data_IF_346543199310
#
_entry.id   IF_346543199310
#
_cell.length_a   1.000
_cell.length_b   1.000
_cell.length_c   1.000
_cell.angle_alpha   90.00
_cell.angle_beta   90.00
_cell.angle_gamma   90.00
#
_symmetry.space_group_name_H-M   'P 1'
#
loop_
_entity.id
_entity.type
_entity.pdbx_description
1 polymer ?
#
# COMPACT_ATOMS: atom_id res chain seq x y z
N UNK A 1 1.21 -49.66 -20.27
CA UNK A 1 1.87 -48.83 -20.03
C UNK A 1 1.46 -47.66 -20.51
N UNK A 2 0.51 -46.78 -20.54
CA UNK A 2 0.25 -45.43 -21.38
C UNK A 2 1.20 -44.32 -20.98
N UNK A 3 2.10 -44.05 -22.02
CA UNK A 3 2.32 -43.00 -21.81
C UNK A 3 1.40 -41.67 -21.97
N UNK A 4 1.04 -40.99 -20.78
CA UNK A 4 0.43 -39.46 -21.00
C UNK A 4 0.70 -38.73 -22.04
N UNK A 5 0.22 -38.21 -22.74
CA UNK A 5 1.18 -37.23 -23.79
C UNK A 5 1.30 -35.95 -22.72
N UNK A 6 2.16 -34.85 -22.95
CA UNK A 6 2.08 -33.94 -22.39
C UNK A 6 0.72 -33.18 -22.75
N UNK A 7 -0.55 -33.03 -21.64
CA UNK A 7 -1.57 -31.80 -22.06
C UNK A 7 -0.52 -30.10 -22.66
N UNK A 8 -1.10 -29.53 -23.27
CA UNK A 8 -0.86 -28.40 -23.87
C UNK A 8 -0.03 -27.19 -22.79
N UNK A 9 -0.81 -27.19 -21.89
CA UNK A 9 -0.53 -26.80 -20.68
C UNK A 9 0.64 -27.08 -19.89
N UNK A 10 1.83 -28.45 -19.99
CA UNK A 10 3.11 -28.59 -19.40
C UNK A 10 3.78 -27.49 -20.87
N UNK A 11 3.63 -26.95 -21.75
CA UNK A 11 4.55 -26.42 -22.97
C UNK A 11 4.75 -25.18 -21.82
N UNK A 12 4.07 -24.35 -21.48
CA UNK A 12 4.08 -23.03 -20.69
C UNK A 12 4.27 -22.95 -19.47
N UNK A 13 4.60 -23.98 -18.03
CA UNK A 13 5.08 -23.42 -16.80
C UNK A 13 6.14 -21.96 -16.91
N UNK A 14 5.25 -21.08 -16.34
CA UNK A 14 6.22 -20.04 -16.24
C UNK A 14 7.21 -20.35 -14.84
N UNK A 15 8.16 -20.29 -15.16
CA UNK A 15 9.31 -20.24 -14.14
C UNK A 15 9.07 -19.17 -12.78
N UNK A 16 9.71 -19.64 -11.68
CA UNK A 16 9.26 -18.90 -10.31
C UNK A 16 10.06 -17.26 -10.83
N UNK A 17 10.94 -17.58 -11.10
CA UNK A 17 12.08 -15.72 -11.46
C UNK A 17 10.87 -15.19 -12.07
N UNK A 18 10.41 -15.88 -13.24
CA UNK A 18 9.27 -14.88 -14.18
C UNK A 18 7.77 -14.85 -13.47
N UNK A 19 7.80 -15.58 -12.57
CA UNK A 19 5.92 -15.00 -11.77
C UNK A 19 6.65 -13.93 -10.63
N UNK A 20 7.44 -14.21 -9.99
CA UNK A 20 7.73 -12.74 -9.15
C UNK A 20 8.46 -12.03 -9.75
N UNK A 21 9.21 -11.73 -10.84
CA UNK A 21 8.84 -10.33 -12.05
C UNK A 21 7.70 -10.07 -11.97
N UNK A 22 6.54 -10.50 -12.11
CA UNK A 22 4.52 -10.52 -12.91
C UNK A 22 4.77 -9.85 -11.39
N UNK A 23 4.69 -10.26 -10.25
CA UNK A 23 4.10 -10.01 -8.86
C UNK A 23 5.06 -8.75 -8.42
N UNK A 24 6.18 -7.99 -8.58
CA UNK A 24 6.78 -7.08 -8.79
C UNK A 24 6.28 -5.90 -9.07
N UNK A 25 6.05 -6.04 -10.30
CA UNK A 25 5.12 -5.20 -11.13
C UNK A 25 4.21 -5.36 -10.84
N UNK A 26 3.24 -6.10 -9.93
CA UNK A 26 2.24 -5.18 -9.87
C UNK A 26 2.24 -4.84 -8.84
N UNK A 27 2.95 -5.08 -7.63
CA UNK A 27 3.37 -4.66 -6.30
C UNK A 27 4.00 -3.15 -6.45
N UNK A 28 5.00 -2.78 -8.12
CA UNK A 28 5.67 -1.54 -7.84
C UNK A 28 3.75 -0.88 -8.60
N UNK A 29 3.62 -1.27 -9.74
CA UNK A 29 2.53 -0.66 -9.91
C UNK A 29 1.45 0.47 -9.04
N UNK A 30 1.53 -1.01 -7.93
CA UNK A 30 0.33 0.08 -6.83
C UNK A 30 0.84 0.61 -6.20
N UNK A 31 2.30 0.43 -5.94
CA UNK A 31 2.91 1.67 -5.16
C UNK A 31 2.81 3.14 -5.47
N UNK A 32 3.36 3.00 -7.03
CA UNK A 32 3.10 4.28 -8.35
C UNK A 32 2.09 4.51 -8.32
N UNK A 33 0.61 3.65 -7.96
CA UNK A 33 -0.40 4.48 -8.44
C UNK A 33 -0.99 5.14 -6.90
N UNK A 34 -0.45 4.53 -5.80
CA UNK A 34 -1.02 5.35 -4.41
C UNK A 34 -0.16 6.66 -4.43
N UNK A 35 1.10 6.36 -5.12
CA UNK A 35 2.26 7.85 -4.85
C UNK A 35 1.44 8.78 -6.26
N UNK A 36 0.92 8.45 -7.47
CA UNK A 36 0.21 9.40 -8.27
C UNK A 36 -1.36 9.88 -7.71
N UNK A 37 -1.49 9.33 -6.92
CA UNK A 37 -3.16 9.46 -6.04
C UNK A 37 -2.64 10.19 -5.59
N UNK A 38 -1.77 10.65 -4.89
CA UNK A 38 -1.39 11.69 -3.75
C UNK A 38 -1.17 12.80 -4.62
N UNK A 39 -0.30 12.63 -5.57
CA UNK A 39 -0.02 13.93 -6.74
C UNK A 39 -1.57 14.32 -6.85
N UNK A 40 -2.48 13.84 -7.41
CA UNK A 40 -3.80 14.66 -7.61
C UNK A 40 -4.03 15.23 -6.88
N UNK A 41 -3.79 14.42 -5.30
CA UNK A 41 -4.82 15.48 -4.00
C UNK A 41 -3.22 16.88 -4.16
N UNK A 42 -2.14 16.60 -4.11
CA UNK A 42 -1.37 17.42 -3.50
C UNK A 42 -1.69 18.46 -4.67
N UNK A 43 -2.12 18.77 -5.84
CA UNK A 43 -2.20 19.70 -7.10
C UNK A 43 -3.35 20.43 -6.59
N UNK A 44 -4.13 19.55 -6.01
CA UNK A 44 -5.77 20.11 -6.15
C UNK A 44 -6.57 19.58 -7.32
N UNK A 45 -6.42 18.51 -7.96
CA UNK A 45 -6.49 17.82 -9.01
C UNK A 45 -7.60 16.88 -9.10
N UNK A 46 -8.33 16.73 -7.59
CA UNK A 46 -8.93 15.14 -6.97
C UNK A 46 -10.45 15.55 -7.86
N UNK A 47 -11.05 16.85 -8.08
CA UNK A 47 -11.88 16.99 -8.99
C UNK A 47 -11.85 17.61 -10.58
N UNK A 48 -10.81 17.13 -11.27
CA UNK A 48 -10.31 17.44 -12.52
C UNK A 48 -11.31 16.92 -13.45
N UNK A 49 -12.00 15.74 -12.89
CA UNK A 49 -12.91 15.19 -14.00
C UNK A 49 -14.38 15.40 -12.97
N UNK A 50 -15.51 15.95 -13.64
CA UNK A 50 -16.57 16.53 -12.88
C UNK A 50 -17.69 15.08 -12.98
N UNK A 51 -17.60 13.93 -13.31
CA UNK A 51 -17.89 12.96 -13.59
C UNK A 51 -17.16 10.98 -12.96
N UNK A 52 -17.70 10.31 -13.02
CA UNK A 52 -17.88 8.89 -13.07
C UNK A 52 -18.89 8.11 -13.75
N UNK A 53 -18.46 7.13 -14.41
CA UNK A 53 -16.73 6.58 -14.82
C UNK A 53 -16.51 7.12 -16.19
N UNK A 54 -17.07 7.90 -16.59
CA UNK A 54 -16.95 9.04 -17.29
C UNK A 54 -15.84 9.97 -17.00
N UNK A 55 -15.20 11.09 -17.44
CA UNK A 55 -14.73 11.99 -17.05
C UNK A 55 -15.53 13.59 -16.70
N UNK A 56 -16.44 13.79 -17.85
CA UNK A 56 -17.39 14.61 -17.90
C UNK A 56 -18.92 14.21 -18.77
N UNK A 57 -19.92 15.30 -18.92
CA UNK A 57 -21.02 14.24 -19.69
C UNK A 57 -21.22 14.51 -21.06
N UNK A 58 -19.92 14.85 -21.67
CA UNK A 58 -18.99 15.24 -22.92
C UNK A 58 -18.23 13.94 -23.08
N UNK A 59 -17.34 13.66 -22.26
CA UNK A 59 -16.14 12.97 -22.75
C UNK A 59 -15.91 11.88 -21.70
N UNK A 60 -15.56 10.45 -21.85
CA UNK A 60 -15.24 9.59 -21.38
C UNK A 60 -13.83 9.50 -20.54
N UNK A 61 -12.81 9.56 -21.78
CA UNK A 61 -11.64 10.29 -21.66
C UNK A 61 -11.62 11.83 -21.94
N UNK A 62 -10.60 12.40 -21.19
CA UNK A 62 -10.31 13.95 -21.71
C UNK A 62 -8.78 14.16 -20.79
N UNK A 63 -8.16 13.71 -21.85
CA UNK A 63 -6.17 14.53 -21.51
C UNK A 63 -5.88 15.77 -21.91
N UNK A 64 -7.28 16.94 -21.61
CA UNK A 64 -7.33 18.19 -21.82
C UNK A 64 -6.11 18.86 -20.19
N UNK A 65 -5.50 19.80 -20.91
CA UNK A 65 -4.57 19.91 -20.01
C UNK A 65 -4.86 20.93 -18.51
N UNK A 66 -3.96 20.98 -17.65
CA UNK A 66 -4.16 21.10 -15.93
C UNK A 66 -4.50 20.28 -14.74
N UNK A 67 -5.94 20.35 -14.34
CA UNK A 67 -6.37 19.41 -13.42
C UNK A 67 -7.06 18.30 -14.07
N UNK A 68 -7.71 18.29 -15.02
CA UNK A 68 -8.03 17.31 -15.74
C UNK A 68 -7.23 16.25 -16.13
N UNK A 69 -6.25 16.80 -17.15
CA UNK A 69 -5.05 15.70 -17.37
C UNK A 69 -4.44 15.32 -16.18
N UNK A 70 -4.44 15.83 -15.05
CA UNK A 70 -3.70 15.03 -13.60
C UNK A 70 -4.33 14.00 -13.03
N UNK A 71 -5.83 14.18 -12.51
CA UNK A 71 -6.68 13.30 -12.59
C UNK A 71 -6.70 12.52 -13.76
N UNK A 72 -6.76 12.14 -14.82
CA UNK A 72 -7.39 11.26 -16.37
C UNK A 72 -6.28 10.60 -16.36
N UNK A 73 -4.56 11.27 -15.85
CA UNK A 73 -3.66 9.86 -16.14
C UNK A 73 -4.08 9.41 -14.82
N UNK A 74 -3.98 9.55 -13.65
CA UNK A 74 -4.12 8.68 -12.61
C UNK A 74 -5.38 7.69 -12.30
N UNK A 75 -6.87 8.23 -13.46
CA UNK A 75 -7.57 6.70 -13.73
C UNK A 75 -6.77 5.92 -14.73
N UNK A 76 -6.08 6.44 -15.83
CA UNK A 76 -5.75 5.50 -17.30
C UNK A 76 -4.53 4.84 -16.32
N UNK A 77 -3.91 4.75 -14.84
CA UNK A 77 -2.75 4.30 -14.25
C UNK A 77 -3.75 3.07 -14.11
N UNK A 78 -4.99 3.15 -13.45
CA UNK A 78 -5.68 2.34 -12.94
C UNK A 78 -5.78 0.87 -13.97
N UNK A 79 -5.69 1.31 -15.42
CA UNK A 79 -5.58 0.20 -16.36
C UNK A 79 -4.27 -0.45 -16.15
N UNK A 80 -3.28 -0.04 -16.05
CA UNK A 80 -1.59 -0.53 -15.73
C UNK A 80 -2.07 -1.81 -14.44
N UNK A 81 -2.32 -0.89 -13.67
CA UNK A 81 -2.66 -1.84 -11.92
C UNK A 81 -3.63 -3.21 -12.88
N UNK A 82 -4.14 -3.06 -13.28
CA UNK A 82 -5.18 -3.75 -13.65
C UNK A 82 -5.15 -5.20 -14.88
N UNK A 83 -4.56 -4.61 -15.55
CA UNK A 83 -3.33 -5.33 -16.53
C UNK A 83 -2.09 -6.44 -15.47
N UNK A 84 -1.86 -5.87 -14.63
CA UNK A 84 -0.52 -6.24 -13.89
C UNK A 84 -1.30 -7.24 -12.98
N UNK A 85 -2.41 -6.60 -12.33
CA UNK A 85 -3.42 -7.93 -11.54
C UNK A 85 -3.73 -9.00 -12.08
N UNK A 86 -4.51 -8.87 -13.23
CA UNK A 86 -4.85 -9.86 -14.01
C UNK A 86 -3.86 -10.95 -14.75
N UNK A 87 -2.59 -10.38 -14.63
CA UNK A 87 -1.17 -10.90 -15.38
C UNK A 87 -0.90 -11.74 -14.05
N UNK A 88 -0.90 -11.49 -12.87
CA UNK A 88 -0.44 -12.52 -11.28
C UNK A 88 -1.08 -13.74 -11.63
N UNK A 89 -2.88 -13.50 -11.62
CA UNK A 89 -4.05 -14.22 -11.86
C UNK A 89 -3.42 -15.30 -12.43
N UNK A 90 -3.51 -14.77 -13.91
CA UNK A 90 -3.10 -15.90 -15.45
C UNK A 90 -2.09 -16.27 -14.52
N UNK A 91 -1.30 -16.31 -14.31
CA UNK A 91 0.66 -16.71 -14.36
C UNK A 91 0.21 -17.32 -13.23
N UNK A 92 -0.38 -17.22 -11.87
CA UNK A 92 -0.76 -18.01 -10.40
C UNK A 92 -1.09 -19.38 -10.83
N UNK A 93 -2.27 -19.90 -12.11
CA UNK A 93 -2.73 -20.60 -12.51
C UNK A 93 -1.61 -21.26 -13.68
N UNK A 94 -0.40 -20.71 -14.01
CA UNK A 94 0.54 -21.09 -15.03
C UNK A 94 1.35 -21.96 -13.85
N UNK A 95 1.89 -22.08 -13.17
CA UNK A 95 2.72 -22.33 -12.02
C UNK A 95 2.86 -24.21 -12.04
N UNK A 96 4.25 -24.46 -11.79
CA UNK A 96 4.06 -26.35 -11.65
C UNK A 96 3.55 -26.36 -10.60
N UNK A 97 3.84 -25.62 -9.25
CA UNK A 97 3.59 -26.18 -7.83
C UNK A 97 2.22 -24.77 -7.58
N UNK A 98 1.12 -25.64 -7.93
CA UNK A 98 0.04 -24.78 -7.71
C UNK A 98 -0.71 -24.74 -6.12
N UNK A 99 -0.20 -23.82 -5.50
CA UNK A 99 -0.35 -23.92 -4.21
C UNK A 99 -1.70 -22.76 -4.10
N UNK A 100 -3.12 -23.12 -3.22
CA UNK A 100 -4.13 -22.34 -2.87
C UNK A 100 -3.82 -21.17 -2.29
N UNK A 101 -2.65 -21.53 -1.14
CA UNK A 101 -2.73 -19.43 -0.97
C UNK A 101 -2.32 -18.83 -2.15
N UNK A 102 -1.22 -18.95 -3.29
CA UNK A 102 -0.64 -18.18 -3.98
C UNK A 102 -2.22 -17.70 -5.09
N UNK A 103 -2.86 -18.36 -5.25
CA UNK A 103 -4.36 -18.01 -5.93
C UNK A 103 -5.44 -17.28 -5.38
N UNK A 104 -5.62 -17.49 -3.54
CA UNK A 104 -5.82 -16.74 -2.75
C UNK A 104 -6.07 -14.91 -2.83
N UNK A 105 -4.31 -15.35 -2.88
CA UNK A 105 -3.67 -13.82 -2.77
C UNK A 105 -3.63 -12.64 -4.11
N UNK A 106 -3.95 -13.18 -5.25
CA UNK A 106 -3.89 -12.96 -6.48
C UNK A 106 -5.20 -12.70 -6.60
N UNK A 107 -6.00 -13.65 -6.32
CA UNK A 107 -8.01 -13.16 -6.44
C UNK A 107 -8.04 -11.89 -4.92
N UNK A 108 -7.57 -11.74 -4.04
CA UNK A 108 -7.45 -11.02 -3.16
C UNK A 108 -7.12 -9.55 -3.66
N UNK A 109 -5.65 -8.96 -5.19
CA UNK A 109 -5.66 -7.97 -5.83
C UNK A 109 -7.28 -7.63 -6.38
N UNK A 110 -7.68 -8.46 -7.33
CA UNK A 110 -8.56 -8.72 -7.97
C UNK A 110 -9.81 -8.07 -7.44
N UNK A 111 -10.59 -8.62 -6.39
CA UNK A 111 -11.04 -7.62 -5.44
C UNK A 111 -10.78 -6.48 -4.64
N UNK A 112 -9.58 -5.97 -4.35
CA UNK A 112 -9.38 -4.84 -3.91
C UNK A 112 -9.07 -4.27 -4.63
N UNK A 113 -8.91 -3.92 -6.11
CA UNK A 113 -8.98 -2.94 -7.22
C UNK A 113 -10.54 -2.57 -7.78
N UNK A 114 -11.41 -4.19 -7.52
CA UNK A 114 -12.66 -3.68 -7.84
C UNK A 114 -13.60 -2.66 -7.23
N UNK A 115 -12.89 -2.79 -5.27
CA UNK A 115 -13.34 -2.05 -4.36
C UNK A 115 -12.45 -0.54 -4.34
N UNK A 116 -11.21 -0.70 -5.07
CA UNK A 116 -10.75 1.01 -5.17
C UNK A 116 -11.33 1.51 -6.34
N UNK A 117 -11.92 0.67 -7.79
CA UNK A 117 -12.42 1.49 -8.59
C UNK A 117 -13.97 1.87 -8.39
N UNK A 118 -14.40 1.34 -7.18
CA UNK A 118 -15.77 1.59 -6.66
C UNK A 118 -15.66 2.61 -5.71
N UNK A 119 -14.88 2.97 -5.19
CA UNK A 119 -14.38 3.65 -3.46
C UNK A 119 -14.10 5.37 -4.35
N UNK A 120 -13.26 4.98 -5.20
CA UNK A 120 -12.48 5.97 -5.76
C UNK A 120 -13.71 6.95 -7.21
N UNK A 121 -14.69 5.82 -7.21
CA UNK A 121 -15.83 6.42 -8.18
C UNK A 121 -16.84 7.29 -6.77
N UNK A 122 -16.93 6.62 -5.89
CA UNK A 122 -17.29 7.69 -4.33
C UNK A 122 -17.01 8.68 -4.10
N UNK A 123 -15.49 8.44 -4.10
CA UNK A 123 -14.93 9.97 -3.74
C UNK A 123 -15.33 11.43 -4.33
N UNK A 124 -15.13 10.85 -5.64
CA UNK A 124 -15.30 11.53 -7.03
C UNK A 124 -17.08 12.39 -7.13
N UNK A 125 -18.02 10.90 -6.47
CA UNK A 125 -19.59 11.81 -7.03
C UNK A 125 -19.95 11.93 -6.00
N UNK A 126 -19.02 12.02 -4.50
CA UNK A 126 -19.44 12.50 -3.08
C UNK A 126 -18.48 14.30 -2.74
N UNK A 127 -17.71 14.55 -4.26
CA UNK A 127 -17.03 15.61 -3.78
C UNK A 127 -15.71 15.50 -3.25
N UNK A 128 -14.77 14.79 -2.90
CA UNK A 128 -14.05 13.94 -1.93
C UNK A 128 -14.30 14.16 -0.95
N UNK A 129 -15.56 13.34 -0.36
CA UNK A 129 -16.13 12.99 1.45
C UNK A 129 -14.71 12.64 2.00
N UNK A 130 -14.17 13.47 3.12
CA UNK A 130 -13.47 12.60 4.18
C UNK A 130 -13.29 11.12 4.22
N UNK A 131 -14.32 10.44 4.94
CA UNK A 131 -14.50 9.37 4.81
C UNK A 131 -14.38 8.20 3.57
N UNK A 132 -14.70 8.62 2.39
CA UNK A 132 -14.22 8.06 1.05
C UNK A 132 -12.95 7.72 0.69
N UNK A 133 -12.43 9.24 0.79
CA UNK A 133 -11.00 9.63 0.63
C UNK A 133 -10.08 9.05 1.65
N UNK A 134 -10.05 8.80 2.67
CA UNK A 134 -9.51 7.83 4.03
C UNK A 134 -9.42 6.33 3.52
N UNK A 135 -10.80 5.90 3.27
CA UNK A 135 -11.11 4.86 2.83
C UNK A 135 -10.14 3.96 1.55
N UNK A 136 -10.68 4.97 0.58
CA UNK A 136 -9.73 4.61 -0.48
C UNK A 136 -8.08 4.34 -0.21
N UNK A 137 -7.35 5.60 0.39
CA UNK A 137 -6.32 5.37 0.39
C UNK A 137 -5.80 4.03 1.79
N UNK A 138 -6.71 3.65 2.75
CA UNK A 138 -6.27 2.51 3.45
C UNK A 138 -6.72 1.23 2.72
N UNK A 139 -7.81 1.39 2.05
CA UNK A 139 -7.70 0.08 0.61
C UNK A 139 -6.58 -0.13 0.35
N UNK A 140 -5.67 0.89 -0.44
CA UNK A 140 -4.80 0.81 -0.81
C UNK A 140 -3.47 0.16 -0.43
N UNK A 141 -3.37 0.57 0.98
CA UNK A 141 -2.78 -0.26 1.77
C UNK A 141 -2.48 -1.62 2.06
N UNK A 142 -4.03 -1.98 2.29
CA UNK A 142 -4.31 -3.23 2.37
C UNK A 142 -4.08 -3.60 1.22
N UNK A 143 -4.23 -3.54 -0.04
CA UNK A 143 -3.31 -4.13 -1.48
C UNK A 143 -2.08 -3.69 -1.87
N UNK A 144 -1.29 -3.20 -1.53
CA UNK A 144 -0.07 -3.39 -1.26
C UNK A 144 0.38 -4.48 -0.16
N UNK A 145 -0.16 -4.61 0.82
CA UNK A 145 0.28 -5.49 2.17
C UNK A 145 0.51 -7.03 1.34
N UNK A 146 -1.02 -6.95 0.30
CA UNK A 146 -1.71 -7.87 -0.16
C UNK A 146 -0.69 -8.95 -1.10
N UNK A 147 -0.51 -7.54 -2.16
CA UNK A 147 0.58 -7.40 -3.17
C UNK A 147 2.40 -8.30 -2.90
N UNK A 148 2.59 -7.14 -1.53
CA UNK A 148 4.08 -7.77 -0.62
C UNK A 148 3.91 -9.31 -0.63
N UNK A 149 3.16 -9.62 0.27
CA UNK A 149 2.89 -11.31 0.78
C UNK A 149 2.92 -12.31 -0.71
N UNK A 150 1.83 -11.84 -1.78
CA UNK A 150 2.51 -12.17 -2.88
C UNK A 150 3.82 -12.44 -3.57
N UNK A 151 3.95 -11.42 -3.79
CA UNK A 151 5.41 -11.15 -4.38
C UNK A 151 6.56 -11.86 -3.27
N UNK A 152 6.25 -11.48 -2.34
CA UNK A 152 7.12 -12.92 -1.15
C UNK A 152 7.27 -13.88 -1.21
N UNK A 153 5.94 -14.77 -1.31
CA UNK A 153 5.53 -15.76 -1.30
C UNK A 153 6.13 -16.44 -3.58
N UNK A 154 6.15 -15.79 -3.70
CA UNK A 154 6.74 -15.59 -5.15
C UNK A 154 7.88 -16.52 -5.51
N UNK A 155 8.72 -15.89 -4.79
CA UNK A 155 10.41 -16.47 -4.60
C UNK A 155 10.32 -18.04 -3.92
N UNK A 156 9.43 -18.68 -3.06
CA UNK A 156 9.84 -19.89 -2.60
C UNK A 156 8.91 -20.79 -3.66
N UNK A 157 9.71 -22.27 -3.79
CA UNK A 157 9.12 -23.39 -4.28
C UNK A 157 8.23 -24.01 -3.31
N UNK A 158 9.11 -23.91 -2.45
CA UNK A 158 8.88 -24.62 -1.12
C UNK A 158 8.64 -23.53 0.08
N UNK A 159 7.37 -23.90 0.10
CA UNK A 159 6.76 -22.71 1.99
C UNK A 159 6.83 -23.47 3.04
N UNK A 160 7.88 -24.14 3.00
CA UNK A 160 8.56 -24.37 4.29
C UNK A 160 9.57 -23.31 4.84
N UNK A 161 9.57 -22.64 4.24
CA UNK A 161 11.01 -22.12 4.58
C UNK A 161 10.30 -19.94 4.56
N UNK A 162 9.45 -19.63 4.13
CA UNK A 162 8.64 -18.53 4.32
C UNK A 162 8.49 -18.12 5.86
N UNK A 163 8.00 -19.10 6.46
CA UNK A 163 8.17 -18.72 7.76
C UNK A 163 9.62 -19.60 8.38
N UNK A 164 10.32 -18.93 8.58
CA UNK A 164 11.57 -19.29 9.37
C UNK A 164 10.97 -19.30 10.73
N UNK A 165 12.08 -19.95 11.62
CA UNK A 165 12.32 -20.46 13.27
C UNK A 165 12.25 -18.49 14.32
N UNK A 166 10.93 -18.01 14.47
CA UNK A 166 11.21 -17.15 15.12
C UNK A 166 12.62 -16.86 16.19
N UNK A 167 13.25 -15.76 16.59
CA UNK A 167 13.68 -15.47 17.77
C UNK A 167 13.20 -15.97 18.82
N UNK A 168 13.86 -15.98 20.04
CA UNK A 168 13.01 -16.43 21.19
C UNK A 168 12.18 -15.00 21.89
N UNK A 169 11.47 -14.34 20.81
CA UNK A 169 10.68 -13.04 21.58
C UNK A 169 9.26 -13.58 21.40
N UNK A 170 9.05 -12.87 22.52
CA UNK A 170 7.30 -12.82 22.69
C UNK A 170 6.56 -12.75 21.39
N UNK A 171 5.65 -13.28 20.84
CA UNK A 171 5.13 -13.33 19.50
C UNK A 171 4.10 -12.41 19.87
N UNK A 172 3.49 -12.22 21.06
CA UNK A 172 2.24 -10.95 20.95
C UNK A 172 2.72 -9.90 20.82
N UNK A 173 3.92 -9.12 20.07
CA UNK A 173 4.94 -8.05 20.30
C UNK A 173 4.59 -8.05 18.71
N UNK A 174 4.36 -8.77 17.71
CA UNK A 174 4.07 -8.77 16.30
C UNK A 174 2.58 -8.04 16.29
N UNK A 175 1.78 -9.33 16.58
CA UNK A 175 0.46 -8.69 15.97
C UNK A 175 0.62 -7.20 17.00
N UNK A 176 0.87 -6.53 18.04
CA UNK A 176 0.69 -5.61 18.82
C UNK A 176 1.43 -4.78 18.21
N UNK A 177 2.48 -4.58 16.96
CA UNK A 177 3.00 -3.95 16.08
C UNK A 177 2.26 -3.68 14.94
N UNK A 178 2.12 -4.51 14.46
CA UNK A 178 0.76 -4.37 13.40
C UNK A 178 -0.50 -3.44 13.65
N UNK A 179 -1.62 -3.65 14.85
CA UNK A 179 -2.27 -2.84 15.36
C UNK A 179 -2.11 -1.30 15.48
N UNK A 180 -0.95 -1.24 15.94
CA UNK A 180 -0.32 -0.18 15.93
C UNK A 180 -0.10 0.49 14.84
N UNK A 181 1.10 -0.13 13.98
CA UNK A 181 0.90 0.37 12.58
C UNK A 181 -0.38 0.60 11.91
N UNK A 182 -1.85 -0.16 11.74
CA UNK A 182 -3.01 0.60 11.45
C UNK A 182 -3.18 1.76 11.68
N UNK A 183 -3.17 2.00 13.17
CA UNK A 183 -3.48 3.13 14.25
C UNK A 183 -3.33 4.54 13.46
N UNK A 184 -1.80 4.26 13.16
CA UNK A 184 -0.89 5.29 13.41
C UNK A 184 -1.38 5.77 11.17
N UNK A 185 -1.78 4.82 10.65
CA UNK A 185 -2.13 4.95 9.08
C UNK A 185 -3.95 5.46 9.28
N UNK A 186 -4.11 5.25 10.05
CA UNK A 186 -5.54 5.35 9.89
C UNK A 186 -5.88 7.45 11.05
N UNK A 187 -4.53 7.27 11.86
CA UNK A 187 -4.73 8.62 12.55
C UNK A 187 -4.09 9.45 11.82
N UNK A 188 -3.47 9.11 10.61
CA UNK A 188 -2.28 9.66 9.75
C UNK A 188 -3.43 10.41 8.88
N UNK A 189 -4.57 9.62 8.41
CA UNK A 189 -5.42 9.61 7.29
C UNK A 189 -6.88 11.05 7.94
N UNK A 190 -6.99 11.11 9.03
CA UNK A 190 -8.06 12.02 10.06
C UNK A 190 -6.94 13.15 9.92
N UNK A 191 -5.56 13.43 10.30
CA UNK A 191 -4.72 14.66 9.66
C UNK A 191 -4.89 15.20 8.47
N UNK A 192 -5.16 14.16 7.11
CA UNK A 192 -5.12 14.82 6.19
C UNK A 192 -6.71 14.98 5.84
N UNK A 193 -7.35 14.30 6.56
CA UNK A 193 -8.81 14.91 6.01
C UNK A 193 -9.48 16.41 7.15
N UNK A 194 -8.73 16.60 8.24
CA UNK A 194 -8.61 17.95 8.57
C UNK A 194 -8.04 18.92 7.93
N UNK A 195 -6.61 18.77 7.28
CA UNK A 195 -5.47 19.47 7.20
C UNK A 195 -5.86 20.45 5.66
N UNK A 196 -5.08 21.44 5.15
CA UNK A 196 -5.52 22.33 3.93
C UNK A 196 -5.72 21.71 2.70
N UNK A 197 -4.33 19.55 2.50
CA UNK A 197 -4.45 19.58 1.59
C UNK A 197 -5.79 18.03 0.77
N UNK A 198 -6.88 18.82 0.81
CA UNK A 198 -7.82 18.03 0.81
C UNK A 198 -8.16 17.47 -0.71
N UNK A 199 -7.24 17.65 -1.46
CA UNK A 199 -7.66 17.28 -2.99
C UNK A 199 -8.52 18.30 -4.15
N UNK A 200 -9.16 19.66 -3.54
CA UNK A 200 -9.79 20.31 -4.03
C UNK A 200 -9.39 21.61 -2.93
N UNK A 201 -9.67 22.49 -3.38
CA UNK A 201 -9.92 23.94 -2.29
C UNK A 201 -11.21 23.95 -1.41
N UNK A 202 -12.42 23.51 -2.17
CA UNK A 202 -13.93 23.46 -1.73
C UNK A 202 -14.04 22.38 -1.18
N UNK A 203 -12.90 21.32 -1.09
CA UNK A 203 -13.55 19.73 -0.58
C UNK A 203 -13.54 19.99 0.90
N UNK A 204 -14.81 19.21 1.48
CA UNK A 204 -15.18 19.12 2.74
C UNK A 204 -14.19 18.16 3.89
N UNK A 205 -14.54 18.90 4.92
CA UNK A 205 -13.22 18.54 5.93
C UNK A 205 -13.78 17.98 7.14
N UNK A 206 -13.34 17.08 7.92
CA UNK A 206 -13.75 17.09 8.94
C UNK A 206 -14.04 17.96 10.66
N UNK A 207 -13.57 19.23 9.93
CA UNK A 207 -13.68 19.88 11.19
C UNK A 207 -13.43 20.02 12.69
N UNK A 208 -12.71 19.25 12.72
CA UNK A 208 -11.80 19.03 14.04
C UNK A 208 -10.60 20.23 13.96
N UNK A 209 -10.18 19.98 15.15
CA UNK A 209 -8.51 20.77 15.62
C UNK A 209 -7.57 20.30 14.82
N UNK A 210 -7.12 20.69 13.82
CA UNK A 210 -6.01 20.27 12.84
C UNK A 210 -4.79 19.93 14.41
N UNK A 211 -4.54 20.68 14.99
CA UNK A 211 -3.32 20.76 16.52
C UNK A 211 -3.47 19.25 17.39
N UNK A 212 -5.03 19.08 17.45
CA UNK A 212 -5.28 18.04 18.26
C UNK A 212 -5.20 16.90 17.64
N UNK A 213 -6.21 17.12 16.43
CA UNK A 213 -5.72 15.52 15.72
C UNK A 213 -3.89 15.21 15.27
N UNK A 214 -3.85 16.30 14.59
CA UNK A 214 -2.04 15.81 14.42
C UNK A 214 -1.29 15.65 16.04
N UNK A 215 -1.44 15.74 17.12
CA UNK A 215 -1.32 15.30 18.25
C UNK A 215 -1.36 14.15 18.62
N UNK A 216 -2.87 13.62 18.61
CA UNK A 216 -3.10 12.19 18.25
C UNK A 216 -2.65 11.71 17.73
N UNK A 217 -2.20 11.87 16.58
CA UNK A 217 -1.24 11.25 15.60
C UNK A 217 0.17 10.75 16.27
N UNK A 218 0.48 12.05 16.30
CA UNK A 218 2.27 11.75 17.01
C UNK A 218 2.29 10.97 18.34
N UNK A 219 1.06 10.87 19.27
CA UNK A 219 1.26 9.88 20.14
C UNK A 219 0.85 8.50 19.58
N UNK A 220 0.03 8.14 18.55
CA UNK A 220 0.42 6.95 17.70
C UNK A 220 1.90 6.45 17.59
N UNK A 221 2.06 7.63 16.82
CA UNK A 221 3.93 7.45 15.94
C UNK A 221 4.56 6.87 17.13
N UNK A 222 4.48 7.75 18.34
CA UNK A 222 5.71 7.71 19.50
C UNK A 222 5.34 6.17 19.95
N UNK A 223 3.99 5.59 20.56
CA UNK A 223 3.69 4.65 21.27
C UNK A 223 4.08 3.29 20.04
N UNK A 224 4.12 3.40 18.75
CA UNK A 224 4.67 2.45 17.40
C UNK A 224 6.11 2.58 17.33
N UNK A 225 6.68 3.77 17.67
CA UNK A 225 8.12 4.09 17.34
C UNK A 225 9.01 3.21 18.42
N UNK A 226 8.13 3.03 19.77
CA UNK A 226 8.71 2.98 21.45
C UNK A 226 8.95 1.46 20.95
N UNK A 227 7.74 0.58 20.57
CA UNK A 227 7.62 -1.05 20.36
C UNK A 227 8.73 -1.33 19.43
N UNK A 228 9.02 -0.57 18.23
CA UNK A 228 9.39 -0.71 17.35
C UNK A 228 11.57 -0.85 18.10
N UNK A 229 11.36 0.13 18.65
CA UNK A 229 13.03 0.25 19.17
C UNK A 229 12.93 -0.55 20.74
N UNK A 230 11.97 -1.44 20.93
CA UNK A 230 11.95 -2.26 21.78
C UNK A 230 12.22 -3.71 21.62
N UNK A 231 11.44 -4.37 20.42
CA UNK A 231 12.03 -5.18 19.64
C UNK A 231 12.83 -5.19 18.47
N UNK A 232 13.65 -3.92 18.38
CA UNK A 232 14.96 -3.94 17.73
C UNK A 232 16.01 -4.42 19.06
N UNK A 233 15.66 -3.31 20.02
CA UNK A 233 16.45 -3.70 21.28
C UNK A 233 16.57 -5.39 21.65
N UNK A 234 15.53 -6.03 21.70
CA UNK A 234 15.47 -7.40 21.58
C UNK A 234 15.87 -8.44 20.70
N UNK A 235 15.92 -7.93 19.60
CA UNK A 235 16.45 -8.70 18.52
C UNK A 235 18.30 -8.37 18.26
N UNK A 236 18.52 -7.24 18.75
CA UNK A 236 20.60 -7.06 18.82
C UNK A 236 20.95 -8.70 18.97
N UNK A 237 20.71 -9.18 19.95
CA UNK A 237 22.08 -9.80 20.20
C UNK A 237 21.26 -11.47 19.45
N UNK A 238 20.48 -11.39 18.69
CA UNK A 238 19.84 -13.01 18.25
C UNK A 238 20.31 -12.85 16.69
N UNK A 239 20.52 -14.70 16.72
CA UNK A 239 21.71 -14.91 15.33
C UNK A 239 20.51 -14.79 13.80
N UNK A 240 19.64 -14.47 14.20
CA UNK A 240 19.04 -14.05 12.79
C UNK A 240 19.43 -12.54 12.04
N UNK A 241 20.27 -12.64 11.21
CA UNK A 241 20.33 -11.34 10.77
C UNK A 241 19.28 -10.65 9.73
N UNK A 242 18.65 -11.57 8.99
CA UNK A 242 17.45 -10.93 8.41
C UNK A 242 16.46 -10.08 8.95
N UNK A 243 16.12 -10.88 10.37
CA UNK A 243 15.05 -10.23 11.11
C UNK A 243 15.79 -8.94 11.29
N UNK A 244 16.73 -8.86 12.30
CA UNK A 244 17.62 -7.51 12.18
C UNK A 244 17.79 -6.85 11.15
N UNK A 245 17.91 -7.07 10.38
CA UNK A 245 17.81 -6.54 8.73
C UNK A 245 16.52 -5.73 8.64
N UNK A 246 15.35 -6.34 8.61
CA UNK A 246 14.33 -5.99 8.61
C UNK A 246 13.82 -5.00 9.25
N UNK A 247 13.98 -5.96 10.66
CA UNK A 247 13.70 -4.37 11.87
C UNK A 247 14.56 -3.06 11.76
N UNK A 248 15.82 -3.25 11.36
CA UNK A 248 16.71 -2.18 11.05
C UNK A 248 15.77 -0.96 9.80
N UNK A 249 15.75 -2.08 8.88
CA UNK A 249 14.76 -1.04 7.64
C UNK A 249 13.76 -0.35 8.17
N UNK A 250 12.75 -1.19 9.11
CA UNK A 250 11.75 -0.89 10.00
C UNK A 250 12.04 0.68 10.68
N UNK A 251 13.32 0.47 11.57
CA UNK A 251 13.54 1.42 12.42
C UNK A 251 13.81 2.87 12.27
N UNK A 252 14.82 2.68 10.89
CA UNK A 252 15.14 3.52 10.14
C UNK A 252 14.30 4.62 9.31
N UNK A 253 13.35 3.79 8.67
CA UNK A 253 12.10 4.34 7.87
C UNK A 253 11.12 5.02 9.19
N UNK A 254 10.80 4.23 10.50
CA UNK A 254 10.22 4.86 11.18
C UNK A 254 10.77 6.41 11.63
N UNK A 255 11.76 6.21 11.64
CA UNK A 255 12.54 7.66 12.34
C UNK A 255 12.94 8.47 11.55
N UNK A 256 12.43 8.32 10.43
CA UNK A 256 13.11 9.22 9.05
C UNK A 256 11.51 10.03 8.71
N UNK A 257 10.31 9.17 9.28
CA UNK A 257 8.76 9.75 8.97
C UNK A 257 8.40 10.21 9.90
N UNK A 258 8.69 9.78 11.21
CA UNK A 258 8.75 10.71 12.25
C UNK A 258 9.44 12.06 12.03
N UNK A 259 10.65 12.30 11.53
CA UNK A 259 11.16 13.70 11.38
C UNK A 259 10.52 14.32 10.28
N UNK A 260 10.36 13.37 9.59
CA UNK A 260 9.66 14.51 7.95
C UNK A 260 8.47 14.91 8.79
N UNK A 261 7.23 14.29 9.95
CA UNK A 261 5.77 14.19 10.32
C UNK A 261 6.05 15.63 11.39
N UNK A 262 7.37 15.22 12.13
CA UNK A 262 7.71 16.99 13.20
C UNK A 262 7.87 18.31 12.05
N UNK A 263 8.80 17.98 11.64
CA UNK A 263 8.80 19.13 10.26
C UNK A 263 7.99 19.81 9.77
N UNK A 264 6.76 18.85 9.23
CA UNK A 264 5.84 19.41 8.27
C UNK A 264 4.92 20.14 9.38
N UNK A 265 4.57 19.74 10.93
CA UNK A 265 3.69 20.17 11.74
C UNK A 265 4.30 21.56 11.95
N UNK A 266 5.65 21.80 12.37
CA UNK A 266 6.30 23.22 12.31
C UNK A 266 6.46 24.15 11.34
N UNK A 267 6.55 23.58 9.74
CA UNK A 267 6.83 24.33 8.62
C UNK A 267 5.34 24.66 7.75
N UNK A 268 4.08 24.31 8.80
CA UNK A 268 2.89 25.09 7.89
C UNK A 268 2.53 23.41 6.60
N UNK A 269 2.29 22.67 6.93
CA UNK A 269 2.53 21.45 6.44
C UNK A 269 2.99 21.66 4.34
N UNK A 270 4.21 21.97 4.42
CA UNK A 270 4.49 22.32 2.99
C UNK A 270 4.21 21.00 1.48
N UNK A 271 3.95 21.62 0.39
CA UNK A 271 3.37 20.35 -0.64
C UNK A 271 4.39 19.24 -0.27
N UNK A 272 5.78 19.47 -0.87
CA UNK A 272 6.76 18.55 -0.66
C UNK A 272 7.52 17.51 0.36
N UNK A 273 7.11 18.04 1.76
CA UNK A 273 7.07 17.11 2.67
C UNK A 273 5.60 16.39 3.04
N UNK A 274 4.58 16.87 2.71
CA UNK A 274 3.54 15.71 2.66
C UNK A 274 3.71 14.98 1.53
N UNK A 275 4.66 14.80 0.21
CA UNK A 275 4.77 14.24 -0.96
C UNK A 275 5.49 12.99 -0.39
N UNK A 276 6.60 13.31 0.59
CA UNK A 276 7.83 12.45 1.19
C UNK A 276 7.08 11.76 1.97
N UNK A 277 5.99 12.78 3.12
CA UNK A 277 5.29 11.68 3.58
C UNK A 277 4.53 10.57 3.68
N UNK A 278 4.38 10.74 2.33
CA UNK A 278 3.05 9.42 1.65
C UNK A 278 4.06 8.12 1.18
N UNK A 279 5.20 9.25 0.41
CA UNK A 279 6.41 7.70 0.21
C UNK A 279 6.78 7.03 1.07
N UNK A 280 7.26 7.71 2.01
CA UNK A 280 7.91 7.06 3.34
C UNK A 280 6.42 6.19 4.16
N UNK A 281 5.09 6.98 3.99
CA UNK A 281 4.18 5.84 4.72
C UNK A 281 4.10 4.42 3.98
N UNK A 282 4.63 4.54 2.57
CA UNK A 282 4.67 3.24 2.10
C UNK A 282 5.63 2.87 2.29
N UNK A 283 6.77 3.17 2.03
CA UNK A 283 7.95 2.15 2.36
C UNK A 283 7.53 1.68 4.14
N UNK A 284 7.11 2.51 5.07
CA UNK A 284 7.08 1.79 6.09
C UNK A 284 6.49 0.96 6.43
N UNK A 285 4.81 0.73 5.34
CA UNK A 285 4.21 -0.41 5.57
C UNK A 285 4.55 -1.59 4.69
N UNK A 286 5.71 -0.92 4.08
CA UNK A 286 6.29 -2.26 3.62
C UNK A 286 7.07 -2.73 4.18
N UNK A 287 8.24 -1.75 5.26
CA UNK A 287 8.82 -2.71 5.81
C UNK A 287 8.02 -3.16 7.20
N UNK A 288 7.08 -2.73 7.46
CA UNK A 288 6.29 -3.68 8.50
C UNK A 288 5.58 -4.85 7.88
N UNK A 289 5.00 -4.81 7.00
CA UNK A 289 5.14 -6.42 6.26
C UNK A 289 6.13 -7.18 6.22
N UNK A 290 7.17 -6.40 5.57
CA UNK A 290 8.58 -7.56 5.92
C UNK A 290 8.76 -8.10 7.14
N UNK A 291 8.72 -7.20 8.19
CA UNK A 291 8.89 -7.55 9.86
C UNK A 291 7.77 -8.82 9.82
N UNK A 292 6.56 -8.55 9.33
CA UNK A 292 5.00 -9.41 9.97
C UNK A 292 5.69 -10.67 9.05
N UNK A 293 5.85 -10.78 7.87
CA UNK A 293 6.29 -11.66 7.01
C UNK A 293 7.93 -12.76 7.47
N UNK A 294 8.41 -11.61 8.60
CA UNK A 294 9.78 -12.43 9.13
C UNK A 294 8.94 -13.23 10.17
N UNK A 295 9.39 -14.73 10.56
CA UNK A 295 8.90 -15.10 10.28
C UNK A 295 8.80 -15.63 12.39
N UNK A 296 7.25 -16.04 12.75
CA UNK A 296 7.23 -16.62 13.67
C UNK A 296 7.63 -18.40 13.96
#
# INVERSE_FOLDING_TARGET
MVLLRPTVLSMFSLSPKAFRAVCGVALGSLCVIVFTGALVRLTGSGLGCADWPRCSSEKFIDVSAGHTLIEQANRLFTGVVSASVIAAVLFAYRRKNRQTKIIVYAWGLVVGVLAQVVVGGIVVLTGLNPFANMAHFLISMVLIANAFVLYRSSADETMSNVFRKSPSIDHRLFPLLGVLSIGALVTGTVVTATGPHAGDENAVRFGFALESVARIHSVSIICTITLICFIAFKLKNSHDENSKDAMLALLVVSLMQGAIGYTQYFTGVPVILVSAHIIGAIAFWLSVCNVMLAPR
#
